data_IF_074219239679
#
_entry.id   IF_074219239679
#
_cell.length_a   1.000
_cell.length_b   1.000
_cell.length_c   1.000
_cell.angle_alpha   90.00
_cell.angle_beta   90.00
_cell.angle_gamma   90.00
#
_symmetry.space_group_name_H-M   'P 1'
#
loop_
_entity.id
_entity.type
_entity.pdbx_description
1 polymer ?
#
# COMPACT_ATOMS: atom_id res chain seq x y z
N UNK A 1 4.59 21.26 -5.39
CA UNK A 1 3.46 20.77 -5.95
C UNK A 1 3.60 19.60 -5.92
N UNK A 2 3.07 18.26 -6.36
CA UNK A 2 2.90 16.99 -7.18
C UNK A 2 3.79 17.02 -8.16
N UNK A 3 4.25 17.91 -8.75
CA UNK A 3 5.05 17.35 -10.53
C UNK A 3 6.47 17.62 -9.56
N UNK A 4 6.70 18.67 -8.27
CA UNK A 4 8.19 18.73 -7.64
C UNK A 4 8.17 17.40 -7.07
N UNK A 5 7.45 17.27 -6.01
CA UNK A 5 7.71 15.79 -5.56
C UNK A 5 7.80 14.85 -6.52
N UNK A 6 7.07 14.75 -7.39
CA UNK A 6 7.51 13.63 -8.40
C UNK A 6 9.23 13.32 -9.10
N UNK A 7 9.69 14.54 -9.42
CA UNK A 7 10.72 15.17 -9.70
C UNK A 7 12.01 14.93 -8.74
N UNK A 8 11.54 15.30 -7.65
CA UNK A 8 12.82 14.96 -6.68
C UNK A 8 12.91 13.37 -6.02
N UNK A 9 11.99 12.21 -6.24
CA UNK A 9 12.12 11.14 -6.14
C UNK A 9 12.25 10.60 -7.58
N UNK A 10 12.01 11.04 -8.94
CA UNK A 10 12.48 10.50 -10.37
C UNK A 10 13.94 10.60 -10.13
N UNK A 11 14.86 11.34 -9.16
CA UNK A 11 16.33 11.90 -9.41
C UNK A 11 17.14 10.68 -8.56
N UNK A 12 16.72 9.79 -7.70
CA UNK A 12 17.08 8.71 -7.56
C UNK A 12 17.35 7.66 -8.50
N UNK A 13 16.45 7.44 -9.73
CA UNK A 13 16.65 6.58 -10.88
C UNK A 13 17.68 6.85 -11.69
N UNK A 14 17.81 8.77 -11.86
CA UNK A 14 18.95 9.40 -12.90
C UNK A 14 20.31 8.89 -12.48
N UNK A 15 20.04 8.14 -11.00
CA UNK A 15 22.00 8.13 -10.80
C UNK A 15 22.74 6.90 -11.00
N UNK A 16 21.40 6.30 -11.24
CA UNK A 16 21.52 4.58 -11.75
C UNK A 16 22.45 5.05 -12.67
N UNK A 17 22.93 3.44 -12.64
CA UNK A 17 24.52 3.02 -13.67
C UNK A 17 24.19 1.28 -14.20
N UNK A 18 24.83 1.04 -14.96
CA UNK A 18 24.62 -0.65 -15.38
C UNK A 18 24.47 -1.29 -13.62
N UNK A 19 25.19 -0.92 -12.98
CA UNK A 19 25.93 -1.34 -11.77
C UNK A 19 24.71 -1.85 -10.66
N UNK A 20 23.79 -0.61 -11.40
CA UNK A 20 22.43 -0.56 -9.93
C UNK A 20 21.64 -1.76 -10.49
N UNK A 21 20.68 -1.52 -9.20
CA UNK A 21 19.31 -3.00 -8.82
C UNK A 21 18.03 -1.72 -8.65
N UNK A 22 17.13 -1.91 -9.77
CA UNK A 22 15.68 -0.77 -9.13
C UNK A 22 14.58 -1.99 -8.89
N UNK A 23 14.25 -1.74 -8.04
CA UNK A 23 12.65 -1.79 -8.11
C UNK A 23 11.53 -1.60 -8.44
N UNK A 24 10.75 -1.31 -9.08
CA UNK A 24 9.57 -0.85 -9.65
C UNK A 24 7.92 -1.22 -9.55
N UNK A 25 6.91 -0.21 -8.56
CA UNK A 25 5.60 -1.15 -8.85
C UNK A 25 5.11 -1.23 -9.95
N UNK A 26 4.65 -2.27 -10.72
CA UNK A 26 3.58 -2.04 -11.71
C UNK A 26 2.21 -1.40 -12.08
N UNK A 27 2.15 -1.71 -10.28
CA UNK A 27 0.73 -1.11 -10.31
C UNK A 27 0.57 0.04 -10.03
N UNK A 28 1.10 0.98 -10.03
CA UNK A 28 1.51 2.28 -10.13
C UNK A 28 1.84 2.93 -11.13
N UNK A 29 0.88 3.49 -12.87
CA UNK A 29 1.36 4.13 -13.65
C UNK A 29 2.10 5.05 -13.76
N UNK A 30 2.85 5.59 -13.04
CA UNK A 30 3.53 6.57 -12.23
C UNK A 30 4.87 6.40 -12.21
N UNK A 31 4.85 5.48 -11.33
CA UNK A 31 6.08 4.36 -10.97
C UNK A 31 6.37 3.61 -12.44
N UNK A 32 5.96 3.04 -12.47
CA UNK A 32 5.59 2.18 -14.15
C UNK A 32 5.94 3.12 -15.32
N UNK A 33 5.67 4.34 -15.39
CA UNK A 33 6.75 5.17 -16.40
C UNK A 33 7.83 5.40 -15.95
N UNK A 34 8.39 5.24 -14.79
CA UNK A 34 9.98 5.36 -14.74
C UNK A 34 10.76 4.58 -15.16
N UNK A 35 10.11 3.03 -15.20
CA UNK A 35 11.15 2.35 -15.24
C UNK A 35 11.53 1.98 -16.94
N UNK A 36 11.34 2.93 -18.16
CA UNK A 36 11.78 2.90 -18.92
C UNK A 36 13.16 3.35 -19.50
N UNK A 37 13.60 4.55 -18.77
CA UNK A 37 14.87 5.15 -18.66
C UNK A 37 15.92 4.69 -17.42
N UNK A 38 16.07 3.58 -16.58
CA UNK A 38 16.65 3.01 -15.87
C UNK A 38 17.44 2.13 -16.71
N UNK A 39 19.17 2.44 -16.09
CA UNK A 39 19.86 1.38 -16.36
C UNK A 39 20.01 0.35 -15.29
N UNK A 40 20.63 -1.04 -15.82
CA UNK A 40 21.31 -2.03 -14.63
C UNK A 40 20.35 -3.27 -14.95
N UNK A 41 20.28 -3.34 -13.46
CA UNK A 41 18.95 -4.58 -12.77
C UNK A 41 17.85 -4.08 -12.95
N UNK A 42 16.80 -4.65 -13.17
CA UNK A 42 14.98 -4.37 -13.03
C UNK A 42 14.07 -5.51 -12.69
N UNK A 43 13.73 -4.86 -11.57
CA UNK A 43 12.48 -6.14 -11.53
C UNK A 43 11.02 -4.97 -10.95
N UNK A 44 10.49 -5.68 -11.84
CA UNK A 44 8.67 -5.25 -11.07
C UNK A 44 8.31 -5.46 -10.25
N UNK A 45 7.31 -4.87 -9.69
CA UNK A 45 6.63 -5.64 -8.35
C UNK A 45 4.88 -5.22 -8.75
N UNK A 46 4.04 -6.18 -8.34
CA UNK A 46 2.55 -6.11 -8.14
C UNK A 46 2.35 -7.30 -7.11
N UNK A 47 1.34 -6.10 -5.93
CA UNK A 47 0.22 -6.73 -5.36
C UNK A 47 -1.05 -7.28 -5.83
N UNK A 48 -1.46 -6.74 -6.81
CA UNK A 48 -2.68 -6.32 -7.35
C UNK A 48 -3.37 -7.80 -8.54
N UNK A 49 -2.13 -8.17 -9.21
CA UNK A 49 -2.08 -9.54 -9.67
C UNK A 49 -0.85 -9.68 -10.41
N UNK A 50 -0.71 -10.91 -11.86
CA UNK A 50 0.49 -11.27 -12.40
C UNK A 50 0.65 -10.12 -13.36
N UNK A 51 2.41 -10.52 -13.32
CA UNK A 51 3.32 -9.55 -14.10
C UNK A 51 2.83 -10.50 -15.39
N UNK A 52 2.72 -9.02 -16.82
CA UNK A 52 2.99 -9.54 -18.18
C UNK A 52 4.05 -10.80 -18.28
N UNK A 53 4.33 -11.66 -19.30
CA UNK A 53 5.06 -12.73 -19.25
C UNK A 53 6.54 -12.51 -19.38
N UNK A 54 6.35 -11.36 -20.37
CA UNK A 54 7.70 -10.72 -20.79
C UNK A 54 8.89 -9.97 -19.67
N UNK A 55 8.07 -9.44 -18.17
CA UNK A 55 8.45 -8.87 -17.49
C UNK A 55 8.70 -9.63 -16.14
N UNK A 56 10.02 -9.72 -15.66
CA UNK A 56 10.79 -10.08 -14.30
C UNK A 56 10.16 -9.38 -13.37
N UNK A 57 10.15 -9.81 -12.00
CA UNK A 57 9.27 -9.68 -10.73
C UNK A 57 9.27 -10.51 -10.23
N UNK A 58 8.64 -9.62 -8.78
CA UNK A 58 7.78 -10.46 -7.40
C UNK A 58 6.65 -9.87 -7.71
N UNK A 59 5.43 -10.66 -7.60
CA UNK A 59 3.60 -10.89 -8.06
C UNK A 59 2.88 -11.53 -7.31
N UNK A 60 1.72 -11.68 -7.24
CA UNK A 60 0.96 -12.27 -6.55
C UNK A 60 -0.45 -12.73 -7.70
N UNK A 61 -0.47 -13.97 -7.54
CA UNK A 61 -1.44 -14.98 -7.96
C UNK A 61 -1.92 -15.81 -7.42
N UNK A 62 -2.76 -15.85 -7.56
CA UNK A 62 -3.63 -16.77 -6.90
C UNK A 62 -3.25 -17.20 -5.06
N UNK A 63 -3.21 -16.67 -4.51
CA UNK A 63 -3.27 -16.61 -3.07
C UNK A 63 -1.81 -16.37 -2.75
N UNK A 64 -1.36 -16.42 -4.01
CA UNK A 64 0.98 -16.92 -3.33
C UNK A 64 1.47 -15.67 -4.26
N UNK A 65 2.59 -15.49 -3.28
CA UNK A 65 3.65 -14.39 -4.07
C UNK A 65 4.38 -15.36 -5.00
N UNK A 66 4.61 -14.84 -6.40
CA UNK A 66 5.77 -15.45 -7.28
C UNK A 66 7.01 -14.51 -7.42
N UNK A 67 8.14 -15.14 -7.78
CA UNK A 67 9.41 -14.55 -7.89
C UNK A 67 9.64 -14.93 -9.54
N UNK A 68 9.64 -13.73 -10.49
CA UNK A 68 10.51 -14.12 -11.68
C UNK A 68 11.51 -13.74 -12.26
N UNK A 69 12.55 -14.19 -12.46
CA UNK A 69 13.72 -13.87 -12.76
C UNK A 69 14.37 -14.19 -14.35
N UNK A 70 14.69 -14.07 -15.03
CA UNK A 70 15.42 -14.70 -16.72
C UNK A 70 14.15 -15.35 -17.55
N UNK A 71 13.14 -14.98 -16.44
CA UNK A 71 11.99 -16.33 -17.36
C UNK A 71 11.50 -17.29 -16.38
N UNK A 72 12.14 -17.94 -15.20
CA UNK A 72 12.04 -18.40 -14.26
C UNK A 72 11.31 -17.92 -13.31
N UNK A 73 9.99 -18.50 -13.32
CA UNK A 73 9.33 -18.56 -12.15
C UNK A 73 9.41 -19.42 -11.07
N UNK A 74 9.17 -18.90 -9.31
CA UNK A 74 9.48 -19.52 -8.31
C UNK A 74 8.16 -19.46 -7.47
N UNK A 75 7.47 -20.04 -6.92
CA UNK A 75 6.69 -20.17 -5.77
C UNK A 75 7.61 -19.31 -4.58
N UNK A 76 7.07 -17.99 -3.91
CA UNK A 76 7.81 -17.72 -2.99
C UNK A 76 7.26 -18.32 -0.94
N UNK A 77 5.92 -18.10 -1.15
CA UNK A 77 5.30 -17.95 -0.15
C UNK A 77 3.78 -17.33 -0.67
N UNK A 78 2.75 -18.37 0.09
CA UNK A 78 1.19 -17.81 0.54
C UNK A 78 1.41 -16.42 0.89
N UNK A 79 -0.04 -15.93 0.34
CA UNK A 79 -0.15 -14.53 1.10
C UNK A 79 -0.76 -14.63 2.30
N UNK A 80 -1.77 -16.19 2.73
CA UNK A 80 -2.36 -16.49 3.78
C UNK A 80 -1.13 -16.25 4.94
N UNK A 81 -0.26 -16.86 4.86
CA UNK A 81 1.47 -17.25 5.88
C UNK A 81 2.14 -15.52 6.25
N UNK A 82 1.22 -14.26 5.23
CA UNK A 82 1.48 -12.99 6.21
C UNK A 82 0.73 -12.40 7.53
N UNK A 83 1.50 -12.41 8.39
CA UNK A 83 0.43 -12.23 9.54
C UNK A 83 0.21 -10.53 10.19
N UNK A 84 0.66 -9.86 9.12
CA UNK A 84 0.12 -8.46 9.50
C UNK A 84 -0.65 -7.90 8.48
N UNK A 85 -1.65 -6.84 8.55
CA UNK A 85 -2.33 -6.18 7.45
C UNK A 85 -1.87 -5.42 6.52
N UNK A 86 -2.57 -5.45 5.22
CA UNK A 86 -1.93 -4.46 4.42
C UNK A 86 -0.48 -4.38 3.93
N UNK A 87 0.13 -5.91 4.69
CA UNK A 87 1.64 -5.24 4.46
C UNK A 87 2.31 -5.90 2.89
N UNK A 88 1.47 -6.66 1.90
CA UNK A 88 1.68 -6.95 1.07
C UNK A 88 2.44 -6.45 -0.19
N UNK A 89 2.07 -5.30 -0.16
CA UNK A 89 2.64 -4.55 -1.61
C UNK A 89 4.20 -4.19 -0.57
N UNK A 90 4.43 -3.92 0.19
CA UNK A 90 5.64 -3.92 1.00
C UNK A 90 6.47 -5.42 0.64
N UNK A 91 5.78 -6.32 1.22
CA UNK A 91 6.41 -7.51 1.42
C UNK A 91 6.72 -8.00 -0.18
N UNK A 92 6.08 -7.76 -1.26
CA UNK A 92 6.62 -7.79 -2.73
C UNK A 92 7.79 -7.06 -3.01
N UNK A 93 7.62 -5.75 -2.92
CA UNK A 93 8.56 -4.70 -2.94
C UNK A 93 10.11 -5.17 -2.56
N UNK A 94 9.83 -5.68 -1.15
CA UNK A 94 10.94 -6.33 0.04
C UNK A 94 11.65 -6.98 -1.05
N UNK A 95 11.05 -8.22 -0.80
CA UNK A 95 11.29 -9.75 -1.67
C UNK A 95 11.98 -9.04 -3.34
N UNK A 96 11.34 -8.23 -4.21
CA UNK A 96 11.96 -7.71 -5.36
C UNK A 96 13.26 -7.40 -4.91
N UNK A 97 13.41 -6.62 -3.89
CA UNK A 97 14.58 -5.64 -3.93
C UNK A 97 15.78 -6.81 -2.72
N UNK A 98 15.65 -7.87 -2.02
CA UNK A 98 16.09 -9.08 -1.62
C UNK A 98 16.67 -9.66 -2.59
N UNK A 99 16.58 -10.40 -3.85
CA UNK A 99 16.14 -11.19 -5.13
C UNK A 99 17.19 -10.07 -5.74
N UNK A 100 17.16 -8.90 -5.79
CA UNK A 100 18.24 -8.29 -6.28
C UNK A 100 19.55 -8.34 -5.90
N UNK A 101 19.38 -8.36 -4.42
CA UNK A 101 20.35 -8.65 -3.74
C UNK A 101 21.33 -9.94 -3.38
N UNK A 102 20.96 -11.05 -3.92
CA UNK A 102 21.17 -12.70 -3.98
C UNK A 102 20.68 -13.29 -3.08
N UNK A 103 19.50 -12.61 -2.36
CA UNK A 103 18.89 -13.53 -0.93
C UNK A 103 18.09 -14.25 -1.46
N UNK A 104 18.73 -15.79 -1.21
CA UNK A 104 17.52 -16.75 -1.54
C UNK A 104 15.95 -16.79 -0.96
N UNK A 105 14.81 -17.39 -1.93
CA UNK A 105 13.97 -17.47 -1.67
C UNK A 105 13.65 -18.11 -0.45
N UNK A 106 13.84 -18.95 -0.11
CA UNK A 106 13.62 -19.32 1.31
C UNK A 106 13.93 -18.43 2.61
N UNK A 107 14.85 -17.84 2.49
CA UNK A 107 14.87 -16.64 3.68
C UNK A 107 14.65 -15.39 3.56
N UNK A 108 13.84 -14.98 2.34
CA UNK A 108 12.67 -14.03 1.77
C UNK A 108 11.69 -14.29 2.50
N UNK A 109 10.84 -15.57 2.14
CA UNK A 109 9.88 -16.35 2.91
C UNK A 109 9.27 -16.23 4.02
N UNK A 110 10.76 -16.78 5.13
CA UNK A 110 11.41 -16.98 6.31
C UNK A 110 10.92 -15.32 6.93
N UNK A 111 12.09 -14.33 6.08
CA UNK A 111 11.63 -12.74 6.88
C UNK A 111 10.33 -12.54 6.57
N UNK A 112 9.25 -12.78 5.22
CA UNK A 112 8.24 -12.16 4.94
C UNK A 112 6.74 -12.91 6.32
N UNK A 113 7.29 -14.40 6.68
CA UNK A 113 6.32 -14.89 7.57
C UNK A 113 6.47 -14.30 8.90
N UNK A 114 7.99 -13.72 9.52
CA UNK A 114 8.08 -13.56 10.83
C UNK A 114 7.62 -11.83 10.92
N UNK A 115 7.92 -11.62 9.57
CA UNK A 115 7.73 -10.00 9.72
C UNK A 115 5.81 -9.09 10.75
N UNK A 116 6.29 -8.67 11.49
CA UNK A 116 5.30 -7.93 12.41
C UNK A 116 5.19 -6.28 12.45
N UNK A 117 3.67 -5.73 11.81
CA UNK A 117 3.55 -4.32 11.50
C UNK A 117 4.60 -3.74 12.65
N UNK A 118 4.65 -2.38 11.95
CA UNK A 118 5.46 -1.31 13.02
C UNK A 118 4.36 -0.75 14.03
N UNK A 119 4.65 -0.23 15.18
CA UNK A 119 3.38 0.47 16.05
C UNK A 119 3.30 1.53 14.98
N UNK A 120 2.16 1.59 15.04
CA UNK A 120 0.82 2.90 15.11
C UNK A 120 0.19 2.42 13.36
N UNK A 121 0.73 1.37 12.55
CA UNK A 121 0.37 1.25 11.04
C UNK A 121 -0.58 -0.16 11.13
N UNK A 122 -1.45 -0.09 11.18
CA UNK A 122 -2.45 -1.52 10.87
C UNK A 122 -2.74 -2.09 12.58
N UNK A 123 -2.45 -1.32 13.53
CA UNK A 123 -2.22 -1.81 14.65
C UNK A 123 -2.99 -2.52 15.65
N UNK A 124 -2.87 -3.43 15.97
CA UNK A 124 -4.15 -4.49 16.74
C UNK A 124 -3.99 -3.79 18.17
N UNK A 125 -5.10 -3.23 18.46
CA UNK A 125 -4.89 -2.51 20.02
C UNK A 125 -5.49 -3.59 21.24
N UNK A 126 -6.92 -3.86 20.96
CA UNK A 126 -7.71 -4.55 21.43
C UNK A 126 -8.97 -4.81 20.58
N UNK A 127 -9.62 -6.04 21.52
CA UNK A 127 -10.43 -6.78 21.26
C UNK A 127 -12.30 -5.93 22.64
N UNK A 128 -12.72 -5.46 22.34
CA UNK A 128 -13.89 -5.36 23.63
C UNK A 128 -15.49 -5.55 22.83
N UNK A 129 -16.19 -6.16 23.40
CA UNK A 129 -17.93 -6.75 23.06
C UNK A 129 -17.50 -6.84 21.42
N UNK A 130 -16.62 -7.61 21.09
CA UNK A 130 -16.68 -7.91 19.74
C UNK A 130 -16.46 -7.32 18.79
N UNK A 131 -15.89 -6.19 18.94
CA UNK A 131 -15.17 -5.19 17.95
C UNK A 131 -14.12 -4.77 18.19
N UNK A 132 -13.21 -5.20 17.38
CA UNK A 132 -11.54 -5.43 17.28
C UNK A 132 -11.43 -3.98 16.81
N UNK A 133 -10.08 -2.98 17.66
CA UNK A 133 -9.31 -1.76 17.03
C UNK A 133 -8.53 -2.30 17.09
N UNK A 134 -8.04 -1.45 15.77
CA UNK A 134 -6.76 -0.69 15.49
C UNK A 134 -6.18 0.34 15.12
N UNK A 135 -5.18 0.86 15.47
CA UNK A 135 -4.34 2.33 15.32
C UNK A 135 -3.82 1.88 14.46
N UNK A 136 -4.06 3.49 13.70
CA UNK A 136 -3.25 3.51 12.32
C UNK A 136 -2.73 4.92 12.26
N UNK A 137 -2.59 5.47 13.31
CA UNK A 137 -2.20 7.13 13.28
C UNK A 137 -1.11 7.27 12.10
N UNK A 138 -0.31 6.59 11.71
CA UNK A 138 0.58 6.97 10.58
C UNK A 138 0.00 7.39 9.82
N UNK A 139 -1.16 6.92 9.19
CA UNK A 139 -2.07 7.51 7.88
C UNK A 139 -2.10 8.72 7.84
N UNK A 140 -1.47 9.10 7.55
CA UNK A 140 -1.12 10.88 7.70
C UNK A 140 -1.55 11.95 6.46
N UNK A 141 -2.35 10.61 5.32
CA UNK A 141 -2.60 11.08 3.94
C UNK A 141 -3.69 10.42 3.58
N UNK A 142 -4.24 10.73 2.28
CA UNK A 142 -5.68 10.01 1.84
C UNK A 142 -5.21 8.17 1.51
N UNK A 143 -4.33 8.22 0.31
CA UNK A 143 -3.62 6.92 -0.04
C UNK A 143 -3.46 6.32 0.79
N UNK A 144 -3.09 6.70 1.96
CA UNK A 144 -2.68 5.69 3.15
C UNK A 144 -3.50 5.06 4.11
N UNK A 145 -4.92 6.21 3.92
CA UNK A 145 -6.31 6.10 4.63
C UNK A 145 -6.57 4.57 3.66
N UNK A 146 -6.67 4.83 2.24
CA UNK A 146 -7.20 3.62 1.48
C UNK A 146 -6.96 2.52 1.38
N UNK A 147 -5.58 2.71 1.66
CA UNK A 147 -4.64 1.69 2.12
C UNK A 147 -5.47 0.48 3.37
N UNK A 148 -5.54 1.49 4.53
CA UNK A 148 -6.03 0.41 5.83
C UNK A 148 -7.20 0.18 5.40
N UNK A 149 -7.67 1.14 5.14
CA UNK A 149 -9.56 0.29 4.68
C UNK A 149 -9.22 -0.51 3.75
N UNK A 150 -8.83 -0.85 2.58
CA UNK A 150 -8.33 -2.21 1.74
C UNK A 150 -8.04 -3.38 2.00
N UNK A 151 -6.96 -2.88 3.38
CA UNK A 151 -6.80 -4.33 4.50
C UNK A 151 -7.91 -5.62 5.08
N UNK A 152 -8.84 -4.39 4.90
CA UNK A 152 -9.43 -5.53 5.70
C UNK A 152 -11.21 -5.76 4.96
N UNK A 153 -10.70 -6.34 4.03
CA UNK A 153 -11.76 -7.37 3.26
C UNK A 153 -12.82 -8.26 3.62
N UNK A 154 -12.59 -8.73 5.11
CA UNK A 154 -13.52 -9.73 5.75
C UNK A 154 -14.65 -8.71 6.59
N UNK A 155 -14.34 -7.95 6.49
CA UNK A 155 -15.38 -6.88 7.58
C UNK A 155 -16.02 -5.58 8.04
N UNK A 156 -17.06 -5.06 7.85
CA UNK A 156 -17.77 -3.75 8.01
C UNK A 156 -16.40 -3.24 8.96
N UNK A 157 -16.18 -1.57 8.62
CA UNK A 157 -15.48 -0.75 9.28
C UNK A 157 -16.40 0.06 9.77
N UNK A 158 -15.30 1.25 11.14
CA UNK A 158 -15.80 2.34 11.57
C UNK A 158 -14.85 2.85 11.51
N UNK A 159 -14.80 4.03 10.53
CA UNK A 159 -13.72 5.04 10.16
C UNK A 159 -13.68 6.31 11.80
N UNK A 160 -12.74 6.17 12.18
CA UNK A 160 -11.89 7.83 13.07
C UNK A 160 -10.89 8.22 12.08
N UNK A 161 -11.30 9.68 11.01
CA UNK A 161 -10.18 10.17 10.39
C UNK A 161 -10.64 11.34 10.35
N UNK A 162 -9.31 12.39 10.72
CA UNK A 162 -9.25 13.97 10.70
C UNK A 162 -8.13 14.19 11.19
N UNK A 163 -8.21 15.72 11.75
CA UNK A 163 -6.97 15.99 12.16
C UNK A 163 -6.90 17.48 11.51
N UNK A 164 -5.50 17.90 11.39
CA UNK A 164 -5.05 19.17 10.97
C UNK A 164 -4.80 18.85 9.15
N UNK A 165 -4.71 19.96 8.51
CA UNK A 165 -4.55 19.72 6.92
C UNK A 165 -3.05 20.44 6.90
N UNK A 166 -2.22 19.44 6.75
CA UNK A 166 -0.69 19.75 7.14
C UNK A 166 -0.34 20.06 5.33
N UNK A 167 -1.23 19.38 4.61
CA UNK A 167 -0.62 18.91 3.24
C UNK A 167 -1.18 19.51 2.20
N UNK A 168 -1.93 20.48 2.14
CA UNK A 168 -3.16 20.58 1.62
C UNK A 168 -3.22 19.23 0.82
N UNK A 169 -4.17 18.76 1.14
CA UNK A 169 -4.34 16.98 0.76
C UNK A 169 -5.51 17.23 -0.28
N UNK A 170 -5.23 16.46 -1.15
CA UNK A 170 -6.48 16.17 -2.03
C UNK A 170 -7.23 14.92 -1.60
N UNK A 171 -8.59 15.13 -1.12
CA UNK A 171 -9.42 14.48 -0.08
C UNK A 171 -10.18 13.38 -1.27
N UNK A 172 -10.54 13.69 -2.55
CA UNK A 172 -11.26 13.50 -3.21
C UNK A 172 -10.83 11.83 -3.79
N UNK A 173 -10.02 11.55 -3.41
CA UNK A 173 -8.57 10.04 -3.53
C UNK A 173 -9.41 9.39 -3.08
N UNK A 174 -10.22 9.91 -2.08
CA UNK A 174 -11.13 8.72 -0.84
C UNK A 174 -11.94 8.46 -1.27
N UNK A 175 -12.56 8.98 -2.48
CA UNK A 175 -14.21 8.52 -2.99
C UNK A 175 -14.11 7.49 -4.10
N UNK A 176 -13.44 6.39 -3.27
CA UNK A 176 -13.44 4.78 -4.02
C UNK A 176 -15.02 3.74 -3.57
N UNK A 177 -14.53 2.74 -4.18
CA UNK A 177 -15.77 1.28 -3.55
C UNK A 177 -14.92 0.75 -2.67
N UNK A 178 -13.51 0.66 -1.91
CA UNK A 178 -13.30 0.35 -0.95
C UNK A 178 -13.73 0.84 0.40
N UNK A 179 -14.08 2.13 0.20
CA UNK A 179 -14.88 3.04 1.03
C UNK A 179 -16.50 2.68 1.74
N UNK A 180 -17.65 1.97 0.77
CA UNK A 180 -18.40 1.60 0.61
C UNK A 180 -18.76 0.22 1.85
N UNK A 181 -17.23 -0.12 2.65
CA UNK A 181 -17.43 -1.37 3.52
C UNK A 181 -17.22 0.15 4.91
N UNK A 182 -16.78 0.99 5.16
CA UNK A 182 -17.09 1.90 5.97
C UNK A 182 -18.26 2.47 6.26
N UNK A 183 -19.17 1.57 7.29
CA UNK A 183 -20.14 1.70 7.72
C UNK A 183 -20.83 2.98 8.75
N UNK A 184 -19.42 3.31 9.29
CA UNK A 184 -19.97 4.68 9.64
C UNK A 184 -18.22 5.65 9.83
N UNK A 185 -18.34 7.02 9.61
CA UNK A 185 -17.61 7.53 9.61
C UNK A 185 -17.33 8.98 11.21
N UNK A 186 -16.38 8.56 11.60
CA UNK A 186 -15.97 9.37 13.13
C UNK A 186 -15.38 10.94 12.49
N UNK A 187 -15.49 11.37 12.23
CA UNK A 187 -14.84 12.85 11.15
C UNK A 187 -14.24 14.02 13.00
N UNK A 188 -13.43 14.47 12.90
CA UNK A 188 -12.72 15.58 13.80
C UNK A 188 -11.55 16.65 12.94
N UNK A 189 -11.29 17.26 13.37
CA UNK A 189 -11.03 18.41 13.59
C UNK A 189 -10.68 19.19 12.41
N UNK A 190 -9.87 20.37 11.92
CA UNK A 190 -10.15 20.68 10.37
C UNK A 190 -9.99 20.28 9.28
N UNK A 191 -10.16 19.06 8.97
CA UNK A 191 -9.81 18.10 7.83
C UNK A 191 -11.59 17.48 8.13
N UNK A 192 -12.09 18.02 9.12
CA UNK A 192 -13.81 16.83 8.82
C UNK A 192 -14.46 17.19 7.58
N UNK A 193 -14.22 18.43 7.60
CA UNK A 193 -15.55 19.33 6.45
C UNK A 193 -15.08 19.15 5.16
N UNK A 194 -13.99 18.67 4.94
CA UNK A 194 -13.43 18.69 3.82
C UNK A 194 -13.15 17.04 3.26
N UNK A 195 -13.06 15.82 4.33
CA UNK A 195 -12.86 14.54 4.11
C UNK A 195 -14.72 14.33 3.63
N UNK A 196 -15.50 14.29 4.75
CA UNK A 196 -17.17 14.48 4.58
C UNK A 196 -17.68 15.09 2.97
N UNK A 197 -17.10 16.33 2.62
CA UNK A 197 -17.42 16.79 1.21
C UNK A 197 -16.73 15.36 0.07
N UNK A 198 -15.52 15.06 0.59
CA UNK A 198 -15.09 14.28 -0.83
C UNK A 198 -15.66 13.01 -0.64
N UNK A 199 -16.56 12.68 0.37
CA UNK A 199 -17.07 11.29 -0.14
C UNK A 199 -18.55 11.58 -0.83
N UNK A 200 -18.95 12.45 0.08
CA UNK A 200 -20.26 12.91 -0.46
C UNK A 200 -20.80 13.69 -1.73
N UNK A 201 -19.57 14.50 -2.51
CA UNK A 201 -19.30 14.45 -4.16
C UNK A 201 -19.07 13.40 -4.63
N UNK A 202 -17.79 12.26 -4.12
CA UNK A 202 -17.87 11.04 -4.72
C UNK A 202 -19.38 10.06 -4.77
N UNK A 203 -20.31 10.45 -4.51
CA UNK A 203 -21.37 9.29 -3.97
C UNK A 203 -21.42 8.67 -3.37
N UNK A 204 -20.66 8.61 -1.58
CA UNK A 204 -20.53 8.06 -0.93
C UNK A 204 -20.88 9.06 0.40
N UNK A 205 -22.54 8.72 0.42
CA UNK A 205 -23.19 9.05 1.97
C UNK A 205 -23.42 8.62 2.68
N UNK A 206 -22.02 8.16 3.89
CA UNK A 206 -21.70 7.56 4.58
C UNK A 206 -22.22 7.91 5.91
N UNK A 207 -23.23 6.83 6.82
CA UNK A 207 -23.59 7.62 8.17
C UNK A 207 -22.11 8.42 8.91
N UNK A 208 -22.14 9.67 9.32
CA UNK A 208 -21.42 10.29 10.08
C UNK A 208 -21.69 10.93 11.04
N UNK A 209 -20.47 11.20 12.03
CA UNK A 209 -20.65 12.03 13.02
C UNK A 209 -19.46 12.80 13.37
N UNK A 210 -19.39 14.29 13.06
CA UNK A 210 -18.95 15.12 13.64
C UNK A 210 -18.27 15.33 15.13
N UNK A 211 -17.43 15.10 15.62
CA UNK A 211 -16.86 15.47 16.66
C UNK A 211 -16.38 16.56 17.02
N UNK A 212 -16.61 17.92 17.95
CA UNK A 212 -16.08 18.60 18.13
C UNK A 212 -14.55 18.02 19.11
N UNK A 213 -13.67 18.58 19.17
CA UNK A 213 -12.50 18.63 19.98
C UNK A 213 -12.63 18.51 21.52
#
# INVERSE_FOLDING_TARGET
SWQTYHGIKSEILRRHTDASATVVSYDDPTARGLATAVPGRLLYTSALGPLPQRLDGVYVEDGHIFARQEGNERKLLPTADLTARGVLANVVSAAAAALLWGVGDQAIAEAARAYRSKEHVLEFVAERSGVAYYNDAKATNPFSTLHAVSAFDDRPLVLIAGGKDTKNADFTALATPAMRRVRHLVLFGETAAAIHRALTDGGLDLPTTVTED
#
